data_IF_136547620910
#
_entry.id   IF_136547620910
#
_cell.length_a   1.000
_cell.length_b   1.000
_cell.length_c   1.000
_cell.angle_alpha   90.00
_cell.angle_beta   90.00
_cell.angle_gamma   90.00
#
_symmetry.space_group_name_H-M   'P 1'
#
loop_
_entity.id
_entity.type
_entity.pdbx_description
1 polymer ?
#
# COMPACT_ATOMS: atom_id res chain seq x y z
N UNK A 1 13.15 -10.28 28.80
CA UNK A 1 12.98 -11.87 28.51
C UNK A 1 13.55 -11.36 27.08
N UNK A 2 14.12 -12.09 26.36
CA UNK A 2 14.45 -11.15 24.73
C UNK A 2 13.51 -11.40 24.15
N UNK A 3 13.31 -10.38 23.21
CA UNK A 3 12.66 -10.21 22.17
C UNK A 3 12.79 -11.66 21.20
N UNK A 4 11.59 -12.31 20.83
CA UNK A 4 10.99 -13.49 20.43
C UNK A 4 11.76 -12.97 18.75
N UNK A 5 12.44 -13.46 18.31
CA UNK A 5 12.55 -12.55 16.63
C UNK A 5 11.79 -13.09 16.23
N UNK A 6 10.98 -14.09 15.86
CA UNK A 6 9.63 -14.11 15.03
C UNK A 6 8.85 -13.21 15.42
N UNK A 7 8.71 -12.30 16.34
CA UNK A 7 7.66 -10.88 16.48
C UNK A 7 8.27 -9.91 15.46
N UNK A 8 9.34 -9.33 15.47
CA UNK A 8 9.31 -8.50 14.45
C UNK A 8 9.86 -8.72 12.90
N UNK A 9 9.96 -10.04 12.66
CA UNK A 9 9.98 -10.57 11.39
C UNK A 9 8.40 -10.91 11.07
N UNK A 10 7.49 -11.12 11.77
CA UNK A 10 6.18 -11.22 11.47
C UNK A 10 5.51 -10.13 11.27
N UNK A 11 6.02 -9.09 12.36
CA UNK A 11 5.48 -7.36 11.95
C UNK A 11 5.84 -6.96 10.81
N UNK A 12 6.93 -7.30 9.89
CA UNK A 12 7.48 -7.24 8.69
C UNK A 12 6.86 -7.42 7.17
N UNK A 13 6.54 -9.12 7.40
CA UNK A 13 5.83 -10.00 6.93
C UNK A 13 4.67 -9.83 6.45
N UNK A 14 3.90 -9.41 7.71
CA UNK A 14 2.41 -9.41 7.33
C UNK A 14 2.26 -7.33 7.00
N UNK A 15 3.21 -6.61 7.38
CA UNK A 15 2.24 -5.37 7.21
C UNK A 15 3.46 -4.97 6.02
N UNK A 16 4.29 -5.82 5.20
CA UNK A 16 4.80 -5.74 3.58
C UNK A 16 4.01 -6.57 2.99
N UNK A 17 3.58 -7.34 2.99
CA UNK A 17 2.32 -7.70 2.43
C UNK A 17 1.12 -7.14 1.76
N UNK A 18 0.75 -7.06 3.25
CA UNK A 18 -0.39 -5.59 3.20
C UNK A 18 -0.16 -4.58 2.09
N UNK A 19 0.89 -3.84 2.51
CA UNK A 19 1.07 -3.20 1.97
C UNK A 19 1.15 -3.15 0.45
N UNK A 20 1.60 -3.81 -0.10
CA UNK A 20 2.18 -4.51 -1.53
C UNK A 20 0.96 -4.26 -2.33
N UNK A 21 -0.09 -5.47 -1.42
CA UNK A 21 -1.39 -5.81 -2.12
C UNK A 21 -1.85 -4.62 -2.68
N UNK A 22 -2.32 -3.32 -1.80
CA UNK A 22 -2.93 -2.61 -2.38
C UNK A 22 -1.90 -1.28 -2.71
N UNK A 23 -0.82 -0.38 -2.72
CA UNK A 23 0.01 -0.04 -3.65
C UNK A 23 -0.02 -0.68 -5.29
N UNK A 24 0.47 -2.08 -5.13
CA UNK A 24 0.01 -2.47 -6.77
C UNK A 24 -1.12 -2.20 -7.17
N UNK A 25 -2.00 -2.62 -6.55
CA UNK A 25 -3.70 -2.30 -7.36
C UNK A 25 -3.85 -0.43 -7.33
N UNK A 26 -3.41 0.31 -6.22
CA UNK A 26 -3.78 1.56 -6.55
C UNK A 26 -2.85 2.11 -8.32
N UNK A 27 -1.60 1.84 -8.27
CA UNK A 27 -0.40 1.93 -8.79
C UNK A 27 -0.73 1.59 -10.51
N UNK A 28 -1.43 0.55 -10.40
CA UNK A 28 -2.12 -0.21 -11.73
C UNK A 28 -3.51 1.00 -12.54
N UNK A 29 -3.75 1.19 -11.43
CA UNK A 29 -5.34 2.51 -11.56
C UNK A 29 -4.85 3.36 -11.97
N UNK A 30 -3.72 3.80 -11.32
CA UNK A 30 -2.85 5.44 -11.85
C UNK A 30 -2.19 5.32 -13.45
N UNK A 31 -1.67 3.72 -13.62
CA UNK A 31 -1.21 3.56 -14.63
C UNK A 31 -2.32 3.46 -15.70
N UNK A 32 -3.85 3.15 -15.55
CA UNK A 32 -4.45 2.91 -16.65
C UNK A 32 -4.57 4.44 -17.28
N UNK A 33 -5.18 5.35 -16.08
CA UNK A 33 -4.86 6.84 -16.18
C UNK A 33 -4.40 7.56 -16.93
N UNK A 34 -2.82 7.17 -16.93
CA UNK A 34 -1.82 7.67 -17.39
C UNK A 34 -2.06 7.71 -18.84
N UNK A 35 -2.10 5.92 -19.23
CA UNK A 35 -2.03 5.52 -19.95
C UNK A 35 -3.27 5.73 -21.38
N UNK A 36 -3.96 6.49 -21.08
CA UNK A 36 -5.25 7.30 -21.28
C UNK A 36 -5.38 8.52 -21.57
N UNK A 37 -5.00 9.19 -20.81
CA UNK A 37 -4.17 10.55 -20.80
C UNK A 37 -3.06 11.37 -20.89
N UNK A 38 -2.13 10.83 -20.58
CA UNK A 38 -0.54 11.08 -20.52
C UNK A 38 0.16 12.12 -19.76
N UNK A 39 -0.38 12.40 -19.07
CA UNK A 39 -0.92 13.58 -17.84
C UNK A 39 -0.50 13.01 -16.58
N UNK A 40 0.87 12.89 -15.90
CA UNK A 40 1.15 12.28 -14.38
C UNK A 40 0.35 13.13 -13.58
N UNK A 41 -0.03 14.26 -13.45
CA UNK A 41 -0.40 14.89 -12.42
C UNK A 41 -1.47 14.49 -12.27
N UNK A 42 -2.52 14.55 -13.33
CA UNK A 42 -4.27 13.96 -13.14
C UNK A 42 -4.09 12.52 -13.46
N UNK A 43 -3.15 11.65 -13.71
CA UNK A 43 -3.29 10.33 -13.57
C UNK A 43 -3.40 9.88 -12.21
N UNK A 44 -2.09 10.33 -11.22
CA UNK A 44 -2.18 10.55 -9.13
C UNK A 44 -3.13 11.00 -9.11
N UNK A 45 -3.84 12.64 -9.71
CA UNK A 45 -5.30 12.81 -8.59
C UNK A 45 -6.07 11.74 -8.78
N UNK A 46 -6.66 11.71 -10.09
CA UNK A 46 -8.00 10.84 -10.28
C UNK A 46 -7.37 9.00 -9.86
N UNK A 47 -5.85 8.68 -9.89
CA UNK A 47 -5.98 7.00 -9.09
C UNK A 47 -5.95 7.27 -7.48
N UNK A 48 -5.95 8.60 -7.02
CA UNK A 48 -5.82 8.45 -5.84
C UNK A 48 -7.60 8.36 -5.04
N UNK A 49 -8.18 9.59 -6.02
CA UNK A 49 -9.52 10.10 -5.89
C UNK A 49 -10.46 8.57 -5.86
N UNK A 50 -10.70 7.99 -6.73
CA UNK A 50 -11.25 6.37 -7.13
C UNK A 50 -10.86 5.71 -6.25
N UNK A 51 -9.47 5.59 -5.55
CA UNK A 51 -9.10 4.44 -5.29
C UNK A 51 -9.19 4.93 -3.22
N UNK A 52 -9.00 6.13 -2.92
CA UNK A 52 -9.39 6.80 -1.46
C UNK A 52 -10.41 5.42 -0.93
N UNK A 53 -11.45 5.89 -0.94
CA UNK A 53 -12.70 5.04 -0.24
C UNK A 53 -12.39 3.55 0.25
N UNK A 54 -12.00 2.79 -1.34
CA UNK A 54 -11.75 1.50 -0.92
C UNK A 54 -10.56 1.20 -0.13
N UNK A 55 -9.62 1.94 -0.02
CA UNK A 55 -8.59 1.66 1.16
C UNK A 55 -9.12 2.16 2.23
N UNK A 56 -9.78 3.26 2.15
CA UNK A 56 -9.57 4.02 4.16
C UNK A 56 -10.42 3.05 4.88
N UNK A 57 -12.09 2.18 4.47
CA UNK A 57 -12.89 1.01 4.17
C UNK A 57 -11.77 -0.39 4.97
N UNK A 58 -11.08 -0.76 3.84
CA UNK A 58 -10.23 -1.57 4.42
C UNK A 58 -8.68 -1.32 5.47
N UNK A 59 -8.59 -0.12 5.51
CA UNK A 59 -7.39 -0.06 6.52
C UNK A 59 -8.86 -0.26 7.85
N UNK A 60 -9.63 0.72 7.98
CA UNK A 60 -11.05 0.54 8.65
C UNK A 60 -10.82 -0.76 9.61
N UNK A 61 -11.61 -1.96 8.72
CA UNK A 61 -11.76 -3.43 9.12
C UNK A 61 -10.45 -3.91 9.57
N UNK A 62 -9.24 -3.73 9.13
CA UNK A 62 -7.77 -4.45 9.34
C UNK A 62 -7.52 -3.73 10.95
N UNK A 63 -7.50 -2.45 10.93
CA UNK A 63 -7.25 -1.87 12.06
C UNK A 63 -8.38 -2.41 13.01
N UNK A 64 -9.55 -2.48 13.14
CA UNK A 64 -10.50 -3.29 13.87
C UNK A 64 -10.27 -4.21 13.99
N UNK A 65 -9.95 -5.32 13.57
CA UNK A 65 -9.22 -6.63 13.99
C UNK A 65 -7.80 -6.86 14.62
N UNK A 66 -7.27 -6.28 13.89
CA UNK A 66 -5.76 -6.33 15.07
C UNK A 66 -5.93 -5.62 16.58
N UNK A 67 -6.76 -4.50 16.47
CA UNK A 67 -7.10 -3.89 17.54
C UNK A 67 -7.94 -5.40 18.71
N UNK A 68 -8.70 -6.07 17.87
CA UNK A 68 -9.37 -6.98 18.59
C UNK A 68 -8.03 -8.31 19.25
N UNK A 69 -6.86 -7.95 18.68
CA UNK A 69 -6.29 -8.81 19.33
C UNK A 69 -5.33 -7.69 20.80
N UNK A 70 -5.55 -6.72 20.78
CA UNK A 70 -4.78 -6.56 22.21
C UNK A 70 -5.67 -7.17 23.06
N UNK A 71 -7.43 -7.55 23.22
CA UNK A 71 -8.12 -7.92 24.04
C UNK A 71 -7.43 -9.55 24.57
N UNK A 72 -6.23 -10.17 23.32
CA UNK A 72 -6.27 -11.88 23.91
C UNK A 72 -5.31 -11.89 25.51
N UNK A 73 -5.21 -12.77 25.78
CA UNK A 73 -4.57 -13.33 27.27
C UNK A 73 -3.25 -13.78 26.80
N UNK A 74 -2.65 -13.68 25.68
CA UNK A 74 -1.37 -13.96 25.51
C UNK A 74 -0.05 -12.39 24.94
N UNK A 75 0.48 -12.49 25.88
CA UNK A 75 1.68 -11.65 25.52
C UNK A 75 2.09 -11.13 23.86
N UNK A 76 2.57 -12.07 23.37
CA UNK A 76 2.74 -12.46 21.98
C UNK A 76 1.65 -11.41 20.76
N UNK A 77 0.14 -12.08 21.31
CA UNK A 77 -0.59 -11.77 20.50
C UNK A 77 -1.36 -10.17 20.26
N UNK A 78 -1.31 -10.02 21.97
CA UNK A 78 -1.17 -8.51 22.20
C UNK A 78 -0.53 -7.46 21.73
N UNK A 79 1.03 -7.87 21.49
CA UNK A 79 2.22 -6.92 20.74
C UNK A 79 2.16 -6.78 19.59
N UNK A 80 1.82 -8.08 18.78
CA UNK A 80 1.65 -8.11 17.40
C UNK A 80 0.29 -7.69 17.08
N UNK A 81 -0.51 -7.59 17.44
CA UNK A 81 -2.06 -6.63 17.34
C UNK A 81 -1.85 -5.56 17.26
N UNK A 82 -1.80 -4.64 18.65
CA UNK A 82 -1.09 -3.40 18.65
C UNK A 82 -0.24 -2.95 17.51
N UNK A 83 1.09 -3.60 17.21
CA UNK A 83 1.92 -3.45 16.19
C UNK A 83 1.41 -3.68 14.78
N UNK A 84 0.53 -4.35 14.57
CA UNK A 84 0.25 -4.39 13.22
C UNK A 84 -1.25 -3.29 13.05
N UNK A 85 -1.64 -3.21 13.98
CA UNK A 85 -2.65 -1.79 13.76
C UNK A 85 -1.72 -0.74 13.72
N UNK A 86 -1.10 -0.07 14.50
CA UNK A 86 -0.39 0.79 14.13
C UNK A 86 0.30 1.08 12.70
N UNK A 87 0.81 -0.06 12.61
CA UNK A 87 1.74 -0.23 10.90
C UNK A 87 0.83 -0.16 9.88
N UNK A 88 -0.08 -0.77 9.79
CA UNK A 88 -1.41 -0.66 8.99
C UNK A 88 -2.10 0.63 9.09
N UNK A 89 -1.93 1.23 10.63
CA UNK A 89 -3.26 2.73 10.21
C UNK A 89 -1.82 3.73 9.76
N UNK A 90 -0.52 3.56 9.75
CA UNK A 90 0.40 4.57 9.03
C UNK A 90 0.69 4.55 7.99
N UNK A 91 0.47 3.19 7.60
CA UNK A 91 0.68 2.42 5.64
C UNK A 91 -0.25 3.32 5.35
N UNK A 92 -1.34 3.43 5.50
CA UNK A 92 -2.90 3.98 4.66
C UNK A 92 -2.84 5.57 4.90
N UNK A 93 -2.12 5.89 5.57
CA UNK A 93 -1.87 7.53 6.01
C UNK A 93 -0.97 8.34 5.56
N UNK A 94 0.61 8.05 6.01
CA UNK A 94 1.80 8.60 5.68
C UNK A 94 2.45 7.81 4.36
N UNK A 95 2.42 6.77 4.38
CA UNK A 95 2.76 6.03 3.03
C UNK A 95 1.61 6.36 1.84
N UNK A 96 0.32 5.88 2.04
CA UNK A 96 -0.32 6.37 1.08
C UNK A 96 -0.50 7.26 0.42
N UNK A 97 -1.28 8.55 1.48
CA UNK A 97 -1.30 9.83 1.62
C UNK A 97 -0.38 10.62 1.11
N UNK A 98 0.51 10.41 1.63
CA UNK A 98 1.61 11.04 1.05
C UNK A 98 2.96 11.10 0.30
N UNK A 99 3.46 9.89 0.71
CA UNK A 99 4.67 9.40 0.11
C UNK A 99 4.67 8.78 -1.24
N UNK A 100 3.52 8.14 -1.43
CA UNK A 100 3.50 7.02 -2.67
C UNK A 100 3.15 8.39 -4.06
N UNK A 101 1.93 9.37 -3.70
CA UNK A 101 1.55 10.42 -4.44
C UNK A 101 3.03 11.52 -4.66
N UNK A 102 3.39 11.84 -3.57
CA UNK A 102 4.59 12.89 -3.83
C UNK A 102 6.11 12.27 -4.45
N UNK A 103 6.32 10.69 -4.18
CA UNK A 103 7.36 10.23 -5.22
C UNK A 103 7.21 9.97 -6.89
N UNK A 104 5.59 9.28 -6.98
CA UNK A 104 5.25 9.89 -8.13
C UNK A 104 5.13 11.22 -8.74
N UNK A 105 4.69 11.72 -8.21
CA UNK A 105 4.64 13.47 -8.45
C UNK A 105 6.11 13.85 -8.66
N UNK A 106 7.00 13.40 -8.31
CA UNK A 106 8.71 13.73 -8.31
C UNK A 106 9.46 13.55 -9.21
N UNK A 107 9.15 12.12 -9.37
CA UNK A 107 9.33 11.33 -10.48
C UNK A 107 9.17 11.43 -11.96
N UNK A 108 7.56 11.85 -11.88
CA UNK A 108 7.57 12.76 -13.43
C UNK A 108 7.10 11.42 -13.88
N UNK A 109 8.47 11.86 -15.36
CA UNK A 109 8.16 11.15 -16.55
C UNK A 109 8.68 9.77 -16.58
N UNK A 110 9.92 9.64 -15.45
CA UNK A 110 10.61 8.48 -14.82
C UNK A 110 9.77 7.64 -14.62
N UNK A 111 8.65 8.22 -13.75
CA UNK A 111 8.53 6.49 -13.82
C UNK A 111 7.48 5.95 -14.15
N UNK A 112 7.23 5.98 -15.54
CA UNK A 112 6.47 4.93 -16.72
C UNK A 112 7.65 4.86 -17.47
N UNK A 113 8.42 4.71 -17.40
CA UNK A 113 9.84 4.09 -18.29
C UNK A 113 10.09 2.71 -17.97
N UNK A 114 9.49 2.13 -19.42
CA UNK A 114 9.60 0.59 -19.25
C UNK A 114 10.37 0.69 -20.58
N UNK A 115 11.97 -0.17 -20.22
CA UNK A 115 12.67 -0.73 -21.11
C UNK A 115 11.83 -1.37 -22.40
N UNK A 116 12.53 -1.16 -23.86
CA UNK A 116 11.74 -1.26 -24.81
C UNK A 116 11.43 -2.84 -25.07
N UNK A 117 11.83 -3.85 -24.45
CA UNK A 117 11.58 -5.47 -24.74
C UNK A 117 10.08 -5.71 -24.10
N UNK A 118 9.49 -5.32 -22.56
CA UNK A 118 8.36 -5.16 -22.54
C UNK A 118 7.31 -4.60 -22.90
N UNK A 119 7.18 -3.69 -23.89
CA UNK A 119 6.87 -2.69 -25.14
C UNK A 119 6.62 -3.53 -26.03
N UNK A 120 6.94 -4.84 -26.07
CA UNK A 120 6.32 -5.86 -27.37
C UNK A 120 5.66 -6.89 -27.23
N UNK A 121 5.53 -6.95 -25.77
CA UNK A 121 4.34 -7.97 -25.45
C UNK A 121 3.02 -7.30 -25.07
N UNK A 122 2.50 -6.52 -25.82
CA UNK A 122 1.54 -6.30 -25.28
C UNK A 122 0.91 -6.80 -26.47
N UNK A 123 0.32 -8.07 -26.01
CA UNK A 123 -1.14 -8.68 -27.07
C UNK A 123 -1.96 -7.90 -27.56
N UNK A 124 -2.00 -7.84 -28.66
CA UNK A 124 -3.45 -7.77 -29.72
C UNK A 124 -4.27 -8.63 -29.51
N UNK A 125 -5.47 -7.98 -28.97
CA UNK A 125 -6.90 -8.71 -29.15
C UNK A 125 -7.66 -7.41 -29.24
#
# INVERSE_FOLDING_TARGET
>A
RPLEPTLPVLLFCVSFGLSMDYEVLMLARMKEVFDRTGDNTRAVAEGLESSAGLVTSAAAIMVSVFSAFALARVVVLQATGVGLAFAVALDATIIRALLVPATMRLLGSWNWWAPKSLRKTGVGH
#
